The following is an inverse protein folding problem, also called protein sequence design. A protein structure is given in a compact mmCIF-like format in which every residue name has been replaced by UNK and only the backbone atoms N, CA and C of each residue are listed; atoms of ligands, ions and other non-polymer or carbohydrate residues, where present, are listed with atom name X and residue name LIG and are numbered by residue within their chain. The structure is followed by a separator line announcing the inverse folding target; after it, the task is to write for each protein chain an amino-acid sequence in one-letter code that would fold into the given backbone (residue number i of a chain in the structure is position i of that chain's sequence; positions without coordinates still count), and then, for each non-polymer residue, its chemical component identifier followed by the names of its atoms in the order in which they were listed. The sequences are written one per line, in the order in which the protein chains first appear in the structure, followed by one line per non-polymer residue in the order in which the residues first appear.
data_IF_819430532810
#
_entry.id   IF_819430532810
#
_cell.length_a   1.000
_cell.length_b   1.000
_cell.length_c   1.000
_cell.angle_alpha   90.00
_cell.angle_beta   90.00
_cell.angle_gamma   90.00
#
_symmetry.space_group_name_H-M   'P 1'
#
loop_
_entity.id
_entity.type
_entity.pdbx_description
1 polymer ?
#
# COMPACT_ATOMS: atom_id res chain seq x y z
N UNK A 1 13.40 -19.97 0.04
CA UNK A 1 12.82 -20.91 -0.47
C UNK A 1 10.60 -21.04 -0.55
N UNK A 2 10.21 -20.16 -1.44
CA UNK A 2 9.07 -20.01 -1.33
C UNK A 2 7.56 -21.34 -1.51
N UNK A 3 6.90 -21.43 -0.45
CA UNK A 3 5.96 -22.06 -1.01
C UNK A 3 4.59 -22.29 -1.86
N UNK A 4 4.81 -22.90 -2.92
CA UNK A 4 3.56 -22.91 -4.12
C UNK A 4 2.39 -22.85 -3.64
N UNK A 5 1.28 -22.05 -4.08
CA UNK A 5 -0.31 -22.11 -3.92
C UNK A 5 -0.79 -23.49 -3.79
N UNK A 6 -0.49 -24.63 -4.76
CA UNK A 6 -1.14 -25.74 -4.45
C UNK A 6 -0.54 -26.64 -3.06
N UNK A 7 0.66 -26.14 -3.13
CA UNK A 7 1.24 -27.12 -1.71
C UNK A 7 0.44 -26.63 -0.52
N UNK A 8 0.11 -25.32 0.04
CA UNK A 8 0.09 -24.38 0.81
C UNK A 8 -1.49 -24.85 0.71
N UNK A 9 -2.66 -25.01 -0.45
CA UNK A 9 -3.46 -25.50 -0.41
C UNK A 9 -3.44 -26.99 0.07
N UNK A 10 -3.09 -27.50 -0.16
CA UNK A 10 -3.01 -29.32 0.23
C UNK A 10 -3.15 -28.94 1.51
N UNK A 11 -2.22 -28.55 2.36
CA UNK A 11 -2.09 -28.26 4.04
C UNK A 11 -3.27 -27.79 4.49
N UNK A 12 -3.82 -26.73 3.93
CA UNK A 12 -5.25 -26.43 4.67
C UNK A 12 -6.04 -27.31 4.13
N UNK A 13 -6.22 -28.11 3.32
CA UNK A 13 -7.21 -28.72 2.88
C UNK A 13 -7.18 -29.88 4.17
N UNK A 14 -5.63 -30.56 4.15
CA UNK A 14 -5.97 -31.48 5.35
C UNK A 14 -6.18 -31.54 6.83
N UNK A 15 -6.60 -29.92 6.71
CA UNK A 15 -6.95 -29.53 8.52
C UNK A 15 -8.10 -29.22 8.28
N UNK A 16 -9.16 -28.89 7.30
CA UNK A 16 -10.36 -28.25 7.24
C UNK A 16 -11.24 -29.03 6.93
N UNK A 17 -11.57 -30.50 6.14
CA UNK A 17 -12.05 -31.21 5.87
C UNK A 17 -12.80 -30.43 4.42
N UNK A 18 -12.43 -29.62 3.81
CA UNK A 18 -13.00 -28.76 2.50
C UNK A 18 -12.45 -29.41 0.92
N UNK A 19 -13.38 -29.04 0.35
CA UNK A 19 -13.28 -28.92 -0.77
C UNK A 19 -11.51 -28.77 -1.37
N UNK A 20 -10.76 -28.89 -1.95
CA UNK A 20 -9.63 -28.36 -2.46
C UNK A 20 -9.63 -26.86 -3.36
N UNK A 21 -10.85 -26.96 -3.98
CA UNK A 21 -10.92 -25.36 -4.79
C UNK A 21 -11.25 -24.35 -3.83
N UNK A 22 -11.98 -24.75 -2.44
CA UNK A 22 -12.18 -23.75 -0.91
C UNK A 22 -10.64 -23.56 -0.32
N UNK A 23 -10.00 -24.61 0.11
CA UNK A 23 -8.53 -24.55 0.30
C UNK A 23 -7.64 -23.54 -0.17
N UNK A 24 -7.96 -23.96 -1.88
CA UNK A 24 -7.11 -22.63 -2.77
C UNK A 24 -7.24 -21.22 -2.85
N UNK A 25 -8.71 -21.29 -2.67
CA UNK A 25 -9.65 -19.63 -2.87
C UNK A 25 -9.09 -19.05 -0.90
N UNK A 26 -8.98 -20.18 -0.29
CA UNK A 26 -8.14 -19.35 0.87
C UNK A 26 -6.80 -19.24 0.89
N UNK A 27 -6.23 -20.23 0.21
CA UNK A 27 -4.41 -19.80 0.44
C UNK A 27 -4.00 -18.37 -0.42
N UNK A 28 -4.60 -18.25 -1.37
CA UNK A 28 -4.79 -17.43 -2.35
C UNK A 28 -4.97 -15.98 -1.53
N UNK A 29 -6.14 -15.93 -0.72
CA UNK A 29 -6.88 -14.66 -0.30
C UNK A 29 -5.87 -14.37 0.76
N UNK A 30 -5.27 -15.46 1.81
CA UNK A 30 -4.48 -15.06 2.86
C UNK A 30 -2.96 -14.40 2.60
N UNK A 31 -2.14 -15.11 1.05
CA UNK A 31 -1.38 -14.56 0.69
C UNK A 31 -1.36 -13.26 -0.39
N UNK A 32 -1.66 -12.89 -0.45
CA UNK A 32 -2.45 -11.29 -0.68
C UNK A 32 -2.61 -10.74 0.28
N UNK A 33 -3.24 -11.12 1.05
CA UNK A 33 -3.65 -10.42 2.49
C UNK A 33 -2.28 -10.48 3.24
N UNK A 34 -1.42 -10.94 3.41
CA UNK A 34 0.10 -11.23 4.00
C UNK A 34 0.71 -10.08 3.15
N UNK A 35 0.92 -10.09 2.00
CA UNK A 35 1.95 -9.08 1.05
C UNK A 35 0.95 -7.82 1.26
N UNK A 36 -0.26 -7.33 1.32
CA UNK A 36 -0.63 -6.00 1.83
C UNK A 36 -0.13 -5.73 3.07
N UNK A 37 -0.80 -6.81 4.02
CA UNK A 37 -0.39 -6.34 5.44
C UNK A 37 1.72 -5.92 5.46
N UNK A 38 2.50 -6.47 4.76
CA UNK A 38 4.06 -6.50 4.75
C UNK A 38 4.04 -5.35 3.58
N UNK A 39 3.16 -4.80 2.74
CA UNK A 39 3.30 -3.64 2.06
C UNK A 39 3.21 -2.54 3.00
N UNK A 40 2.09 -2.53 3.49
CA UNK A 40 1.64 -1.37 5.03
C UNK A 40 2.39 -1.21 5.63
N UNK A 41 3.11 -1.92 6.43
CA UNK A 41 3.88 -1.73 7.01
C UNK A 41 5.45 -0.81 6.72
N UNK A 42 6.09 -1.28 5.66
CA UNK A 42 6.80 -0.59 4.78
C UNK A 42 6.36 0.99 4.90
N UNK A 43 4.82 0.72 4.21
CA UNK A 43 4.92 2.66 3.99
C UNK A 43 4.56 3.35 5.37
N UNK A 44 3.55 2.67 6.22
CA UNK A 44 4.13 3.14 7.70
C UNK A 44 5.57 3.43 7.92
N UNK A 45 6.11 2.77 8.19
CA UNK A 45 7.72 3.36 8.09
C UNK A 45 8.11 4.03 7.71
N UNK A 46 7.86 4.36 6.15
CA UNK A 46 8.61 5.30 5.45
C UNK A 46 7.37 6.26 4.97
N UNK A 47 6.55 6.93 6.33
CA UNK A 47 5.14 7.95 6.03
C UNK A 47 5.80 9.10 5.99
N UNK A 48 7.13 9.70 6.28
CA UNK A 48 7.92 10.93 6.65
C UNK A 48 7.99 11.19 4.35
N UNK A 49 8.36 10.47 4.19
CA UNK A 49 8.19 10.51 2.05
C UNK A 49 7.05 9.94 1.25
N UNK A 50 6.35 9.18 2.03
CA UNK A 50 5.20 8.36 1.27
C UNK A 50 3.94 8.35 2.03
N UNK A 51 3.18 9.56 1.64
CA UNK A 51 1.73 9.88 2.49
C UNK A 51 0.59 8.83 1.84
N UNK A 52 0.76 8.77 0.25
CA UNK A 52 -0.48 8.58 -0.07
C UNK A 52 -0.22 7.60 -0.83
N UNK A 53 -1.09 6.55 -1.19
CA UNK A 53 -1.59 5.35 -2.40
C UNK A 53 -1.96 5.08 -3.44
N UNK A 54 -2.13 4.65 -4.48
CA UNK A 54 -3.07 5.02 -5.81
C UNK A 54 -3.54 3.20 -5.32
N UNK A 55 -4.64 2.60 -5.23
CA UNK A 55 -5.03 1.67 -5.57
C UNK A 55 -5.38 1.33 -6.45
N UNK A 56 -4.65 0.28 -7.48
CA UNK A 56 -4.31 -0.34 -8.82
C UNK A 56 -5.10 -1.47 -8.68
N UNK A 57 -6.06 -1.39 -9.49
CA UNK A 57 -6.64 -2.84 -10.22
C UNK A 57 -6.10 -3.60 -11.39
N UNK A 58 -5.77 -4.38 -11.65
CA UNK A 58 -4.88 -4.76 -12.44
C UNK A 58 -5.75 -5.08 -13.41
N UNK A 59 -5.38 -4.22 -15.42
CA UNK A 59 -6.15 -3.81 -16.42
C UNK A 59 -6.11 -5.09 -16.63
N UNK A 60 -6.39 -6.37 -16.11
CA UNK A 60 -7.08 -7.59 -17.44
C UNK A 60 -8.64 -7.81 -17.68
N UNK A 61 -8.49 -8.97 -18.48
CA UNK A 61 -10.24 -9.53 -18.72
C UNK A 61 -10.61 -9.92 -17.19
N UNK A 62 -10.17 -10.24 -16.53
CA UNK A 62 -10.50 -11.30 -14.99
C UNK A 62 -10.68 -9.98 -13.80
N UNK A 63 -10.74 -8.71 -14.13
CA UNK A 63 -10.70 -7.70 -13.02
C UNK A 63 -12.21 -7.72 -13.24
N UNK A 64 -12.71 -8.03 -11.76
CA UNK A 64 -14.02 -7.89 -11.31
C UNK A 64 -14.55 -5.66 -11.47
N UNK A 65 -15.94 -5.73 -11.80
CA UNK A 65 -16.78 -4.47 -11.73
C UNK A 65 -16.32 -3.68 -10.45
N UNK A 66 -16.17 -4.23 -9.14
CA UNK A 66 -15.92 -3.36 -7.92
C UNK A 66 -14.23 -3.25 -7.89
N UNK A 67 -13.70 -4.20 -7.85
CA UNK A 67 -12.29 -3.32 -8.75
C UNK A 67 -11.85 -2.12 -9.71
N UNK A 68 -12.64 -2.64 -10.98
CA UNK A 68 -12.39 -1.73 -11.60
C UNK A 68 -12.84 -0.01 -11.23
N UNK A 69 -14.12 -0.16 -10.05
CA UNK A 69 -14.92 1.03 -9.63
C UNK A 69 -13.96 1.58 -8.71
N UNK A 70 -13.03 0.89 -8.13
CA UNK A 70 -11.92 1.30 -6.94
C UNK A 70 -10.56 1.64 -7.95
N UNK A 71 -10.24 1.17 -9.10
CA UNK A 71 -8.64 1.77 -9.39
C UNK A 71 -8.21 3.51 -10.00
N UNK A 72 -7.58 4.16 -9.56
CA UNK A 72 -6.48 5.00 -9.55
C UNK A 72 -7.64 5.86 -8.15
N UNK A 73 -7.80 5.27 -7.68
CA UNK A 73 -8.10 6.13 -6.19
C UNK A 73 -7.44 5.99 -5.07
N UNK A 74 -7.10 6.99 -5.31
CA UNK A 74 -6.00 7.90 -4.13
C UNK A 74 -6.02 7.77 -2.48
N UNK A 75 -5.81 7.43 -1.86
CA UNK A 75 -5.93 6.92 -0.25
C UNK A 75 -4.71 7.66 0.62
N UNK A 76 -4.83 8.13 1.82
CA UNK A 76 -3.86 8.19 2.63
C UNK A 76 -3.50 6.70 3.17
N UNK A 77 -2.09 7.46 3.66
CA UNK A 77 -1.77 5.83 4.12
C UNK A 77 -1.79 5.11 5.33
N UNK A 78 -2.91 4.35 5.56
CA UNK A 78 -3.68 3.98 6.81
C UNK A 78 -4.72 3.93 6.78
N UNK A 79 -5.35 5.23 6.07
CA UNK A 79 -7.08 5.07 5.40
C UNK A 79 -7.40 4.51 4.42
N UNK A 80 -6.72 3.62 3.77
CA UNK A 80 -7.39 3.02 2.54
C UNK A 80 -8.40 1.51 2.72
N UNK A 81 -8.41 1.02 1.82
CA UNK A 81 -9.43 0.20 2.53
C UNK A 81 -8.36 -1.51 2.72
N UNK A 82 -8.47 -2.46 3.35
CA UNK A 82 -7.64 -3.45 3.60
C UNK A 82 -8.02 -4.71 2.20
N UNK A 83 -6.69 -5.02 2.00
CA UNK A 83 -6.83 -6.05 1.07
C UNK A 83 -7.12 -7.22 1.29
N UNK A 84 -7.47 -8.32 1.06
CA UNK A 84 -8.10 -8.80 -0.42
C UNK A 84 -9.32 -8.07 0.00
N UNK A 85 -10.35 -7.47 -1.31
CA UNK A 85 -11.91 -6.81 -0.47
C UNK A 85 -12.76 -8.33 -0.97
N UNK A 86 -12.38 -9.14 -2.16
CA UNK A 86 -13.03 -9.99 -2.05
C UNK A 86 -12.11 -11.70 -2.64
N UNK A 87 -12.35 -12.72 -2.85
CA UNK A 87 -12.21 -13.89 -2.93
C UNK A 87 -11.87 -13.31 -4.75
N UNK A 88 -10.48 -13.98 -4.47
CA UNK A 88 -9.53 -13.93 -5.68
C UNK A 88 -9.31 -12.23 -6.11
N UNK A 89 -9.24 -11.27 -5.33
CA UNK A 89 -9.02 -10.39 -5.36
C UNK A 89 -7.26 -10.20 -5.88
N UNK A 90 -7.39 -9.43 -6.55
CA UNK A 90 -5.70 -8.85 -7.30
C UNK A 90 -5.30 -7.68 -7.27
N UNK A 91 -5.99 -6.92 -6.46
CA UNK A 91 -5.48 -5.45 -6.05
C UNK A 91 -4.52 -5.45 -5.62
N UNK A 92 -3.71 -4.36 -5.67
CA UNK A 92 -2.38 -3.81 -4.55
C UNK A 92 -2.63 -2.06 -4.86
N UNK A 93 -1.70 -2.05 -3.72
CA UNK A 93 -1.63 -0.43 -3.71
C UNK A 93 0.03 0.06 -3.95
N UNK A 94 -0.23 1.03 -4.87
CA UNK A 94 1.16 1.80 -5.49
C UNK A 94 1.17 3.30 -4.81
N UNK A 95 2.72 3.12 -3.80
CA UNK A 95 2.69 4.55 -3.45
C UNK A 95 2.93 5.72 -4.75
N UNK A 96 2.40 6.54 -4.32
CA UNK A 96 2.02 7.89 -4.80
C UNK A 96 3.53 9.38 -4.04
N UNK A 97 4.60 8.70 -5.11
CA UNK A 97 5.86 9.77 -4.82
C UNK A 97 5.01 10.72 -5.42
N UNK A 98 4.98 11.97 -4.63
CA UNK A 98 4.72 13.54 -4.76
C UNK A 98 6.24 13.50 -5.95
N UNK A 99 6.44 14.50 -7.39
CA UNK A 99 7.72 14.84 -7.87
C UNK A 99 8.26 15.47 -6.91
N UNK A 100 9.65 14.88 -6.99
CA UNK A 100 10.67 15.07 -6.51
C UNK A 100 10.62 16.49 -7.07
N UNK A 101 10.40 17.72 -6.46
CA UNK A 101 10.83 19.22 -7.50
C UNK A 101 12.70 19.24 -7.81
N UNK A 102 13.24 19.91 -8.23
CA UNK A 102 14.75 20.44 -8.81
C UNK A 102 14.96 20.99 -7.30
N UNK A 103 16.20 20.17 -6.51
CA UNK A 103 16.87 20.27 -5.08
C UNK A 103 15.85 19.45 -3.77
N UNK A 104 14.92 18.76 -3.90
CA UNK A 104 14.34 17.92 -2.82
C UNK A 104 15.55 16.95 -2.46
N UNK A 105 16.24 16.44 -3.54
CA UNK A 105 17.64 15.25 -3.14
C UNK A 105 18.12 15.72 -2.90
N UNK A 106 18.93 16.90 -3.16
CA UNK A 106 19.87 17.51 -2.46
C UNK A 106 19.55 17.69 -0.78
N UNK A 107 18.08 18.33 -0.57
CA UNK A 107 17.44 18.40 0.93
C UNK A 107 17.81 16.89 1.70
N UNK A 108 17.11 15.93 1.04
CA UNK A 108 17.55 14.82 1.66
C UNK A 108 18.83 14.15 2.04
N UNK A 109 19.59 14.46 0.99
CA UNK A 109 20.71 14.42 1.04
C UNK A 109 22.00 14.75 1.95
N UNK A 110 21.36 16.20 2.19
CA UNK A 110 22.16 17.44 3.47
C UNK A 110 21.18 16.88 4.34
N UNK A 111 19.88 16.50 4.56
CA UNK A 111 19.29 16.10 6.07
C UNK A 111 19.78 14.58 6.56
N UNK A 112 19.98 13.65 5.37
CA UNK A 112 21.22 12.27 6.08
C UNK A 112 22.26 12.45 6.85
N UNK A 113 23.00 13.35 6.18
CA UNK A 113 24.32 13.35 6.50
C UNK A 113 24.28 14.52 7.96
N UNK A 114 23.73 15.31 7.81
CA UNK A 114 23.74 16.91 8.58
C UNK A 114 22.45 16.52 9.96
N UNK A 115 21.18 15.91 10.03
CA UNK A 115 20.57 16.30 11.55
C UNK A 115 20.66 14.93 12.54
N UNK A 116 20.60 15.76 13.95
CA UNK A 116 20.66 15.29 15.02
C UNK A 116 19.43 15.07 14.94
N UNK A 117 18.71 13.92 15.38
CA UNK A 117 17.07 13.48 15.52
C UNK A 117 16.16 14.12 15.79
N UNK A 118 16.20 15.34 16.69
CA UNK A 118 15.41 15.75 17.88
C UNK A 118 14.79 16.77 17.17
N UNK A 119 15.67 17.98 16.56
CA UNK A 119 15.47 19.10 15.87
C UNK A 119 15.00 18.65 14.97
N UNK A 120 15.28 18.08 13.80
CA UNK A 120 15.00 17.50 12.60
C UNK A 120 13.36 16.98 12.80
N UNK A 121 12.61 16.43 13.72
CA UNK A 121 11.15 15.92 13.58
C UNK A 121 10.44 17.20 13.84
N UNK A 122 10.43 18.16 14.96
CA UNK A 122 10.34 19.05 15.24
C UNK A 122 9.68 20.40 14.07
N UNK A 123 10.57 20.38 13.08
CA UNK A 123 10.98 21.58 11.86
C UNK A 123 9.84 20.91 10.94
N UNK A 124 9.42 19.44 10.79
CA UNK A 124 8.87 18.76 9.79
C UNK A 124 7.44 18.43 10.11
N UNK A 125 7.26 18.67 11.35
CA UNK A 125 5.87 18.12 12.17
C UNK A 125 4.84 19.85 12.16
N UNK A 126 6.03 20.49 12.35
CA UNK A 126 5.41 22.24 12.05
C UNK A 126 5.13 22.71 10.52
N UNK A 127 5.64 22.08 9.50
CA UNK A 127 6.00 22.48 7.80
C UNK A 127 5.05 21.34 7.27
N UNK A 128 4.14 20.24 7.36
CA UNK A 128 3.66 19.73 7.77
C UNK A 128 2.00 20.10 7.92
N UNK A 129 1.84 20.65 9.23
CA UNK A 129 0.59 20.72 9.91
C UNK A 129 0.11 22.35 8.98
N UNK A 130 1.14 22.94 8.55
CA UNK A 130 0.49 24.54 7.97
C UNK A 130 0.70 24.07 6.45
N UNK A 131 0.60 22.93 5.84
CA UNK A 131 0.65 22.33 4.65
C UNK A 131 -0.88 21.47 4.67
N UNK A 132 -1.19 21.15 5.21
CA UNK A 132 -2.67 20.56 6.42
C UNK A 132 -3.91 21.64 6.04
N UNK A 133 -3.72 22.59 7.01
CA UNK A 133 -4.53 23.84 6.99
C UNK A 133 -4.59 24.86 5.72
N UNK A 134 -3.93 24.32 4.41
CA UNK A 134 -4.10 24.92 3.53
C UNK A 134 -4.63 24.65 2.14
N UNK A 135 -6.63 24.47 1.94
CA UNK A 135 -6.99 23.58 1.39
C UNK A 135 -6.76 24.57 -0.17
N UNK A 136 -6.25 23.12 -1.27
CA UNK A 136 -6.11 23.50 -2.64
C UNK A 136 -6.90 23.95 -3.46
N UNK A 137 -7.02 25.71 -4.50
CA UNK A 137 -7.21 25.60 -5.25
C UNK A 137 -7.62 24.88 -6.29
N UNK A 138 -9.60 24.82 -6.44
CA UNK A 138 -9.81 24.44 -7.46
C UNK A 138 -9.26 24.33 -9.16
N UNK A 139 -8.44 23.65 -9.89
CA UNK A 139 -8.62 23.79 -11.00
C UNK A 139 -9.78 24.13 -12.23
N UNK A 140 -9.66 24.68 -13.12
CA UNK A 140 -10.78 25.03 -13.54
C UNK A 140 -10.34 24.32 -14.89
#
# INVERSE_FOLDING_TARGET
NGEGMDKIAKRINAGIENSYKNALRVARTETVRVSYVAEMDSLESNKSVIKKVEHSAYWDRRTCKTCKALDEKVYEVGKERMLPIHPHCRCTYLPVIERIQEGDLDRYAKRAREAEYSEFKKEVEKDLDARMSGGRPKKK
#
